data_IF_034488776445
#
_entry.id   IF_034488776445
#
_cell.length_a   1.000
_cell.length_b   1.000
_cell.length_c   1.000
_cell.angle_alpha   90.00
_cell.angle_beta   90.00
_cell.angle_gamma   90.00
#
_symmetry.space_group_name_H-M   'P 1'
#
loop_
_entity.id
_entity.type
_entity.pdbx_description
1 polymer ?
#
# COMPACT_ATOMS: atom_id res chain seq x y z
N UNK A 1 49.83 18.51 2.83
CA UNK A 1 48.92 18.54 2.61
C UNK A 1 48.23 18.03 1.44
N UNK A 2 47.73 16.58 1.33
CA UNK A 2 47.26 16.45 -0.21
C UNK A 2 46.33 16.89 -0.65
N UNK A 3 46.35 17.42 -1.61
CA UNK A 3 45.46 18.37 -2.45
C UNK A 3 43.91 17.56 -2.50
N UNK A 4 42.98 18.39 -2.17
CA UNK A 4 41.47 17.66 -2.55
C UNK A 4 41.34 17.44 -3.91
N UNK A 5 40.69 16.47 -4.06
CA UNK A 5 40.30 16.47 -6.31
C UNK A 5 38.44 17.06 -5.77
N UNK A 6 38.73 17.77 -7.12
CA UNK A 6 37.61 18.08 -7.18
C UNK A 6 36.70 17.09 -8.31
N UNK A 7 35.41 17.27 -7.72
CA UNK A 7 34.58 16.37 -8.08
C UNK A 7 33.38 17.11 -9.10
N UNK A 8 33.58 16.70 -10.22
CA UNK A 8 32.80 17.57 -11.19
C UNK A 8 31.19 17.55 -10.46
N UNK A 9 30.55 19.05 -11.02
CA UNK A 9 28.86 19.24 -10.59
C UNK A 9 28.26 18.31 -11.29
N UNK A 10 28.05 17.57 -12.37
CA UNK A 10 27.08 16.77 -12.39
C UNK A 10 27.18 15.02 -11.94
N UNK A 11 28.57 15.17 -11.74
CA UNK A 11 28.74 13.61 -10.62
C UNK A 11 28.24 14.42 -9.49
N UNK A 12 28.68 15.13 -8.45
CA UNK A 12 28.21 15.75 -7.43
C UNK A 12 26.61 15.01 -7.44
N UNK A 13 25.96 15.97 -8.32
CA UNK A 13 24.58 16.06 -8.23
C UNK A 13 23.70 14.43 -8.31
N UNK A 14 24.40 13.60 -9.02
CA UNK A 14 24.43 11.85 -8.97
C UNK A 14 24.96 11.22 -7.56
N UNK A 15 25.85 11.81 -7.22
CA UNK A 15 26.37 11.18 -6.00
C UNK A 15 25.07 12.06 -4.48
N UNK A 16 24.84 13.06 -4.91
CA UNK A 16 23.55 13.19 -4.07
C UNK A 16 22.56 12.44 -3.70
N UNK A 17 21.97 12.83 -5.01
CA UNK A 17 20.81 11.73 -5.09
C UNK A 17 21.15 10.24 -4.66
N UNK A 18 22.58 9.72 -5.04
CA UNK A 18 22.65 8.63 -4.19
C UNK A 18 22.71 8.09 -2.79
N UNK A 19 22.89 9.71 -2.13
CA UNK A 19 22.83 9.55 -0.76
C UNK A 19 21.87 10.44 0.03
N UNK A 20 20.87 10.41 -0.78
CA UNK A 20 20.20 11.30 0.06
C UNK A 20 18.43 10.09 0.94
N UNK A 21 19.04 10.05 1.32
CA UNK A 21 18.14 9.66 2.55
C UNK A 21 16.52 10.24 3.08
N UNK A 22 16.84 10.97 2.76
CA UNK A 22 15.52 11.06 3.05
C UNK A 22 14.38 11.04 1.96
N UNK A 23 14.38 10.44 0.40
CA UNK A 23 13.69 9.90 0.03
C UNK A 23 13.02 8.40 0.39
N UNK A 24 11.55 8.39 -0.03
CA UNK A 24 10.47 7.56 -0.39
C UNK A 24 10.98 5.89 -1.00
N UNK A 25 11.87 6.25 -1.63
CA UNK A 25 12.76 4.89 -2.41
C UNK A 25 14.01 4.62 -1.63
N UNK A 26 14.66 5.30 -1.34
CA UNK A 26 15.79 5.15 0.04
C UNK A 26 14.94 4.38 1.27
N UNK A 27 14.13 4.93 1.83
CA UNK A 27 12.87 4.28 2.94
C UNK A 27 12.68 2.73 2.52
N UNK A 28 12.33 2.88 1.30
CA UNK A 28 11.87 1.49 1.12
C UNK A 28 13.29 0.37 0.54
N UNK A 29 14.22 1.06 -0.18
CA UNK A 29 15.42 0.41 -0.30
C UNK A 29 15.92 -0.56 1.04
N UNK A 30 16.06 0.20 2.36
CA UNK A 30 16.19 -0.49 3.03
C UNK A 30 15.58 -1.08 4.03
N UNK A 31 14.10 -0.76 3.86
CA UNK A 31 13.69 -1.97 4.55
C UNK A 31 13.26 -3.13 3.81
N UNK A 32 13.59 -3.29 2.39
CA UNK A 32 13.87 -4.33 1.68
C UNK A 32 14.94 -5.22 1.63
N UNK A 33 15.94 -4.47 2.14
CA UNK A 33 16.92 -4.92 2.56
C UNK A 33 16.81 -5.96 3.98
N UNK A 34 16.81 -5.25 5.27
CA UNK A 34 16.29 -6.08 6.15
C UNK A 34 15.32 -6.88 6.06
N UNK A 35 14.16 -7.33 5.48
CA UNK A 35 13.14 -7.82 4.98
C UNK A 35 13.71 -8.98 4.39
N UNK A 36 14.70 -9.07 3.38
CA UNK A 36 15.46 -10.12 3.03
C UNK A 36 15.87 -10.82 3.74
N UNK A 37 17.08 -10.22 4.51
CA UNK A 37 18.00 -10.64 5.21
C UNK A 37 17.04 -11.54 6.65
N UNK A 38 16.00 -10.80 6.88
CA UNK A 38 15.20 -11.62 7.94
C UNK A 38 14.22 -12.48 7.11
N UNK A 39 14.08 -13.09 5.88
CA UNK A 39 13.44 -13.79 5.58
C UNK A 39 14.61 -15.05 5.10
N UNK A 40 15.83 -14.62 4.89
CA UNK A 40 16.84 -15.65 4.35
C UNK A 40 17.29 -16.35 5.53
N UNK A 41 16.99 -15.46 7.01
CA UNK A 41 17.32 -16.42 8.01
C UNK A 41 16.49 -16.86 8.35
N UNK A 42 15.11 -16.32 8.56
CA UNK A 42 13.74 -17.21 9.28
C UNK A 42 12.93 -17.48 8.74
N UNK A 43 12.70 -17.62 7.16
CA UNK A 43 12.05 -17.95 6.44
C UNK A 43 10.79 -17.34 6.09
N UNK A 44 9.80 -18.42 5.60
CA UNK A 44 8.65 -17.39 5.35
C UNK A 44 7.58 -17.10 6.13
N UNK A 45 7.95 -17.53 7.55
CA UNK A 45 7.03 -17.09 8.66
C UNK A 45 7.35 -15.40 9.22
N UNK A 46 8.22 -14.97 8.27
CA UNK A 46 8.54 -13.39 8.54
C UNK A 46 7.65 -12.76 7.60
N UNK A 47 6.96 -13.40 6.66
CA UNK A 47 6.06 -12.61 5.72
C UNK A 47 4.60 -12.63 6.59
N UNK A 48 4.05 -13.43 7.32
CA UNK A 48 3.04 -13.97 8.10
C UNK A 48 3.04 -12.83 9.32
N UNK A 49 4.31 -12.90 10.12
CA UNK A 49 4.69 -12.04 10.91
C UNK A 49 4.36 -10.46 10.60
N UNK A 50 4.92 -9.58 9.20
CA UNK A 50 4.78 -8.52 8.89
C UNK A 50 3.44 -8.37 8.79
N UNK A 51 2.71 -9.33 7.39
CA UNK A 51 1.17 -9.12 7.56
C UNK A 51 0.15 -8.87 8.28
N UNK A 52 0.38 -9.98 9.55
CA UNK A 52 -0.46 -9.91 10.36
C UNK A 52 -0.21 -8.70 11.29
N UNK A 53 1.00 -7.63 11.02
CA UNK A 53 1.63 -6.37 12.27
C UNK A 53 0.94 -5.61 11.86
N UNK A 54 1.20 -5.07 10.56
CA UNK A 54 0.76 -4.12 9.70
C UNK A 54 -0.60 -4.52 9.38
N UNK A 55 -1.34 -5.18 9.01
CA UNK A 55 -2.86 -5.68 9.25
C UNK A 55 -3.38 -4.75 10.37
N UNK A 56 -2.82 -5.52 11.55
CA UNK A 56 -3.50 -5.25 12.77
C UNK A 56 -3.29 -3.24 13.07
N UNK A 57 -2.18 -2.87 12.93
CA UNK A 57 -2.06 -1.75 12.78
C UNK A 57 -3.14 -1.04 11.92
N UNK A 58 -2.92 -1.68 10.66
CA UNK A 58 -3.83 -0.83 9.66
C UNK A 58 -5.64 -1.02 10.12
N UNK A 59 -5.87 -2.19 10.75
CA UNK A 59 -7.21 -2.15 11.40
C UNK A 59 -7.18 -1.16 12.99
N UNK A 60 -6.89 -1.10 13.66
CA UNK A 60 -7.02 -0.19 14.74
C UNK A 60 -6.43 1.77 14.12
N UNK A 61 -6.07 2.30 12.91
CA UNK A 61 -6.11 3.32 12.59
C UNK A 61 -7.88 3.40 11.92
N UNK A 62 -7.93 2.63 11.21
CA UNK A 62 -9.29 2.70 10.46
C UNK A 62 -10.65 2.66 11.33
N UNK A 63 -10.47 1.84 12.96
CA UNK A 63 -11.33 2.18 13.89
C UNK A 63 -11.29 3.51 14.38
N UNK A 64 -10.01 4.37 14.54
CA UNK A 64 -10.35 5.51 15.36
C UNK A 64 -10.77 6.30 14.15
N UNK A 65 -10.60 5.95 12.83
CA UNK A 65 -10.62 7.13 12.05
C UNK A 65 -12.17 7.48 11.91
N UNK A 66 -13.02 6.16 11.82
CA UNK A 66 -14.65 6.05 11.58
C UNK A 66 -15.23 7.07 12.66
N UNK A 67 -14.32 6.34 14.16
CA UNK A 67 -14.48 7.55 15.23
C UNK A 67 -14.25 8.58 15.45
N UNK A 68 -13.29 9.02 14.88
CA UNK A 68 -12.97 10.60 14.39
C UNK A 68 -14.28 11.11 13.22
N UNK A 69 -14.36 10.34 12.28
CA UNK A 69 -15.70 11.12 11.38
C UNK A 69 -16.97 10.82 11.74
N UNK A 70 -17.28 10.38 12.56
CA UNK A 70 -18.47 9.95 13.98
C UNK A 70 -19.25 9.45 12.81
N UNK A 71 -18.22 8.57 11.33
CA UNK A 71 -19.39 7.94 10.68
C UNK A 71 -18.79 6.77 10.04
N UNK A 72 -18.93 5.42 9.84
CA UNK A 72 -18.75 4.23 9.42
C UNK A 72 -19.20 3.93 8.24
N UNK A 73 -19.60 4.72 7.41
CA UNK A 73 -20.76 4.03 6.13
C UNK A 73 -19.52 3.69 5.17
N UNK A 74 -20.18 2.92 4.13
CA UNK A 74 -19.24 2.41 3.17
C UNK A 74 -18.62 3.61 1.99
N UNK A 75 -20.18 4.58 2.07
CA UNK A 75 -19.57 5.61 1.20
C UNK A 75 -18.25 6.39 1.59
N UNK A 76 -17.87 6.97 3.02
CA UNK A 76 -17.03 7.71 3.56
C UNK A 76 -15.95 6.67 3.23
N UNK A 77 -16.16 5.53 3.46
CA UNK A 77 -14.82 4.66 3.60
C UNK A 77 -14.00 4.68 1.86
N UNK A 78 -15.31 4.82 1.20
CA UNK A 78 -14.63 4.60 -0.27
C UNK A 78 -13.87 5.57 -1.06
N UNK A 79 -14.49 7.11 -0.19
CA UNK A 79 -13.95 8.04 -0.45
C UNK A 79 -12.44 8.65 -0.22
N UNK A 80 -12.50 7.95 1.19
CA UNK A 80 -11.16 8.14 2.47
C UNK A 80 -10.40 7.45 1.48
N UNK A 81 -10.28 6.06 1.02
CA UNK A 81 -9.22 5.46 0.27
C UNK A 81 -8.97 5.91 -1.06
N UNK A 82 -10.13 6.30 -2.21
CA UNK A 82 -9.87 5.94 -3.85
C UNK A 82 -10.06 7.66 -4.14
N UNK A 83 -10.58 8.44 -3.50
CA UNK A 83 -10.66 10.07 -4.01
C UNK A 83 -8.99 10.57 -4.06
N UNK A 84 -8.05 10.68 -3.33
CA UNK A 84 -7.36 10.97 -3.50
C UNK A 84 -6.36 10.74 -4.49
N UNK A 85 -6.46 9.26 -4.68
CA UNK A 85 -5.38 8.87 -5.71
C UNK A 85 -5.34 9.64 -7.00
N UNK A 86 -6.09 9.71 -7.68
CA UNK A 86 -5.58 10.27 -9.15
C UNK A 86 -4.83 11.65 -9.03
N UNK A 87 -5.34 12.58 -8.13
CA UNK A 87 -4.18 14.31 -7.86
C UNK A 87 -2.47 13.19 -7.15
N UNK A 88 -2.58 11.98 -6.16
CA UNK A 88 -1.38 11.38 -6.30
C UNK A 88 -0.49 10.56 -7.53
N UNK A 89 -1.45 10.63 -8.85
CA UNK A 89 -0.59 9.60 -9.76
C UNK A 89 -1.15 8.46 -10.09
N UNK A 90 -2.36 7.95 -9.54
CA UNK A 90 -2.85 6.70 -9.90
C UNK A 90 -3.93 6.77 -10.61
N UNK A 91 -4.07 5.66 -11.54
CA UNK A 91 -5.20 5.56 -12.96
C UNK A 91 -6.08 4.56 -12.36
N UNK A 92 -7.56 5.17 -12.67
CA UNK A 92 -8.55 3.93 -12.04
C UNK A 92 -9.93 4.16 -12.97
N UNK A 93 -10.66 2.84 -13.18
CA UNK A 93 -11.89 3.25 -13.60
C UNK A 93 -13.02 2.63 -12.14
N UNK A 94 -13.98 3.45 -11.77
CA UNK A 94 -15.16 3.22 -10.92
C UNK A 94 -16.33 3.00 -11.72
N UNK A 95 -17.49 1.91 -11.06
CA UNK A 95 -18.68 1.45 -11.18
C UNK A 95 -19.16 0.99 -10.32
N UNK A 96 -20.07 1.83 -9.99
CA UNK A 96 -20.98 1.09 -8.92
C UNK A 96 -22.37 0.61 -9.44
N UNK A 97 -22.40 -0.56 -8.87
CA UNK A 97 -23.80 -1.21 -9.56
C UNK A 97 -24.28 -2.01 -8.02
N UNK A 98 -25.79 -2.17 -7.82
CA UNK A 98 -26.62 -3.12 -6.84
C UNK A 98 -25.56 -3.02 -5.55
N UNK A 99 -25.66 -1.66 -4.98
CA UNK A 99 -24.95 -1.01 -3.84
C UNK A 99 -23.45 -2.39 -3.14
N UNK A 100 -22.77 -2.20 -4.38
CA UNK A 100 -21.36 -2.97 -4.33
C UNK A 100 -20.16 -1.48 -5.72
N UNK A 101 -19.42 -1.29 -4.88
CA UNK A 101 -18.61 -0.19 -5.26
C UNK A 101 -17.15 -0.89 -6.02
N UNK A 102 -17.00 -0.36 -7.01
CA UNK A 102 -16.13 -1.58 -7.65
C UNK A 102 -14.88 -0.06 -8.15
N UNK A 103 -13.93 -0.90 -7.98
CA UNK A 103 -12.75 -0.13 -8.10
C UNK A 103 -11.37 -0.66 -8.92
N UNK A 104 -11.05 -0.33 -10.46
CA UNK A 104 -10.27 -1.08 -11.14
C UNK A 104 -8.79 0.26 -11.05
N UNK A 105 -7.43 -0.48 -10.23
CA UNK A 105 -6.87 0.40 -10.17
C UNK A 105 -5.65 -0.27 -11.57
N UNK A 106 -5.90 0.49 -12.49
CA UNK A 106 -5.19 0.50 -13.84
C UNK A 106 -3.26 0.66 -14.16
N UNK A 107 -2.97 1.08 -12.82
CA UNK A 107 -1.59 2.36 -12.66
C UNK A 107 -1.47 2.47 -11.07
N UNK A 108 -0.79 2.10 -10.96
CA UNK A 108 -0.05 2.56 -9.14
C UNK A 108 1.89 2.86 -9.16
N UNK A 109 1.43 3.96 -8.43
CA UNK A 109 2.95 4.57 -8.23
C UNK A 109 3.66 3.63 -7.45
N UNK A 110 2.84 2.91 -6.28
CA UNK A 110 3.60 2.10 -5.43
C UNK A 110 4.09 0.79 -5.64
N UNK A 111 3.56 0.22 -7.40
CA UNK A 111 3.95 -0.56 -7.76
C UNK A 111 5.27 -0.52 -8.84
N UNK A 112 5.12 0.45 -8.90
CA UNK A 112 6.24 1.14 -10.21
C UNK A 112 7.54 0.76 -9.91
N UNK A 113 7.32 2.03 -8.33
CA UNK A 113 8.42 2.12 -7.10
C UNK A 113 8.92 1.09 -6.85
N UNK A 114 8.08 -0.05 -6.47
CA UNK A 114 8.15 -1.59 -5.70
C UNK A 114 9.17 -2.36 -6.99
N UNK A 115 8.49 -2.58 -7.94
CA UNK A 115 9.22 -3.29 -9.25
C UNK A 115 10.75 -2.76 -9.84
N UNK A 116 10.96 -1.28 -9.68
CA UNK A 116 12.04 -0.59 -9.84
C UNK A 116 13.25 -1.08 -8.87
N UNK A 117 12.81 -1.46 -7.67
CA UNK A 117 13.74 -1.25 -6.42
C UNK A 117 13.41 -3.46 -6.15
N UNK A 118 12.71 -4.10 -6.49
CA UNK A 118 13.07 -5.01 -6.50
C UNK A 118 12.28 -5.75 -4.98
N UNK A 119 11.43 -4.80 -4.57
CA UNK A 119 10.67 -4.90 -3.16
C UNK A 119 9.19 -5.63 -3.31
N UNK A 120 8.31 -5.76 -4.47
CA UNK A 120 7.48 -5.84 -4.31
C UNK A 120 6.55 -6.93 -4.02
N UNK A 121 7.51 -7.72 -3.08
CA UNK A 121 6.55 -8.74 -2.13
C UNK A 121 6.49 -8.19 -0.74
N UNK A 122 7.84 -7.53 -0.10
CA UNK A 122 7.56 -6.44 0.90
C UNK A 122 6.22 -5.45 0.49
N UNK A 123 6.51 -5.12 -0.25
CA UNK A 123 5.36 -3.62 -0.52
C UNK A 123 3.95 -4.22 -0.67
N UNK A 124 3.84 -5.85 -1.48
CA UNK A 124 2.82 -6.31 -0.77
C UNK A 124 2.22 -6.46 0.61
N UNK A 125 3.44 -6.67 1.33
CA UNK A 125 2.73 -7.03 2.73
C UNK A 125 2.60 -5.40 3.40
N UNK A 126 3.06 -4.65 2.75
CA UNK A 126 2.84 -3.30 4.11
C UNK A 126 2.24 -2.35 3.06
N UNK A 127 1.35 -2.83 1.97
CA UNK A 127 -0.03 -2.02 1.68
C UNK A 127 -1.27 -2.86 1.28
N UNK A 128 -0.83 -3.42 0.11
CA UNK A 128 -1.73 -4.23 -0.33
C UNK A 128 -2.43 -5.35 0.13
N UNK A 129 -1.66 -6.29 0.89
CA UNK A 129 -2.40 -7.21 2.01
C UNK A 129 -3.01 -6.69 2.75
N UNK A 130 -3.47 -5.55 3.60
CA UNK A 130 -3.90 -4.50 4.64
C UNK A 130 -5.23 -4.03 4.18
N UNK A 131 -5.39 -4.48 2.98
CA UNK A 131 -6.54 -3.49 2.27
C UNK A 131 -8.09 -3.98 3.07
N UNK A 132 -8.40 -5.60 3.66
CA UNK A 132 -9.12 -6.30 4.28
C UNK A 132 -9.15 -5.82 5.64
N UNK A 133 -7.94 -5.43 5.98
CA UNK A 133 -8.11 -4.62 7.80
C UNK A 133 -8.60 -3.41 7.85
N UNK A 134 -8.03 -2.51 7.09
CA UNK A 134 -8.59 -1.19 6.74
C UNK A 134 -10.46 -0.93 6.48
N UNK A 135 -10.98 -1.84 5.59
CA UNK A 135 -12.28 -2.11 5.85
C UNK A 135 -13.21 -2.99 6.97
N UNK A 136 -12.54 -4.03 7.45
CA UNK A 136 -13.27 -4.21 8.62
C UNK A 136 -12.80 -3.63 9.70
N UNK A 137 -11.57 -2.40 10.07
CA UNK A 137 -11.32 -1.58 11.01
C UNK A 137 -12.15 -0.75 11.00
N UNK A 138 -12.56 0.31 10.04
CA UNK A 138 -13.50 1.28 9.44
C UNK A 138 -14.77 0.76 10.05
N UNK A 139 -15.43 -0.63 9.15
CA UNK A 139 -16.73 -0.59 9.92
C UNK A 139 -16.52 -3.08 9.56
N UNK A 140 -16.90 -2.73 10.76
CA UNK A 140 -17.28 -4.70 10.70
C UNK A 140 -18.54 -5.44 9.49
N UNK A 141 -19.17 -4.67 9.25
CA UNK A 141 -19.95 -4.94 8.11
C UNK A 141 -19.80 -4.97 6.74
N UNK A 142 -18.38 -3.86 6.58
CA UNK A 142 -18.08 -3.65 5.30
C UNK A 142 -16.84 -5.12 4.77
N UNK A 143 -17.38 -5.76 3.42
CA UNK A 143 -16.86 -6.67 3.01
C UNK A 143 -15.94 -6.03 1.82
N UNK A 144 -14.86 -7.14 1.55
CA UNK A 144 -14.04 -6.61 0.72
C UNK A 144 -13.72 -7.75 0.01
N UNK A 145 -14.10 -8.00 -1.86
CA UNK A 145 -12.95 -8.82 -2.58
C UNK A 145 -12.58 -8.17 -3.40
N UNK A 146 -11.29 -8.74 -3.96
CA UNK A 146 -9.95 -8.54 -4.75
C UNK A 146 -9.80 -9.97 -5.54
N UNK A 147 -9.36 -9.88 -6.64
CA UNK A 147 -9.07 -11.35 -7.55
C UNK A 147 -7.48 -11.00 -8.14
N UNK A 148 -6.92 -9.58 -8.28
CA UNK A 148 -5.75 -9.73 -9.02
C UNK A 148 -5.74 -8.08 -8.53
N UNK A 149 -3.90 -7.74 -8.31
CA UNK A 149 -3.38 -7.08 -7.75
C UNK A 149 -2.20 -6.84 -8.87
N UNK A 150 -1.96 -5.80 -8.96
CA UNK A 150 -0.78 -5.07 -9.92
C UNK A 150 0.61 -5.67 -8.84
N UNK A 151 0.73 -5.73 -7.97
CA UNK A 151 1.69 -5.62 -6.87
C UNK A 151 2.19 -7.25 -6.95
N UNK A 152 1.31 -8.41 -7.36
CA UNK A 152 1.58 -9.41 -7.76
C UNK A 152 1.70 -10.04 -8.69
N UNK A 153 2.18 -8.80 -10.04
CA UNK A 153 1.74 -9.31 -11.57
C UNK A 153 0.96 -8.94 -12.04
N UNK A 154 -0.81 -9.48 -11.56
CA UNK A 154 -1.69 -9.39 -12.00
C UNK A 154 -1.83 -8.02 -12.85
N UNK A 155 -3.04 -7.98 -14.00
CA UNK A 155 -3.34 -7.15 -14.98
C UNK A 155 -4.06 -5.18 -14.50
N UNK A 156 -4.46 -5.80 -13.35
CA UNK A 156 -5.02 -4.69 -12.27
C UNK A 156 -5.26 -4.91 -11.29
N UNK A 157 -5.51 -4.26 -10.24
CA UNK A 157 -6.41 -4.47 -9.04
C UNK A 157 -7.80 -4.13 -9.43
N UNK A 158 -8.54 -4.84 -9.03
CA UNK A 158 -10.04 -5.24 -9.04
C UNK A 158 -10.73 -5.15 -7.53
N UNK A 159 -10.68 -4.04 -6.91
CA UNK A 159 -11.12 -3.73 -5.47
C UNK A 159 -12.65 -3.87 -5.64
N UNK A 160 -13.67 -4.89 -4.85
CA UNK A 160 -15.19 -4.79 -4.70
C UNK A 160 -15.44 -4.73 -3.30
N UNK A 161 -16.29 -3.83 -2.83
CA UNK A 161 -16.81 -3.10 -1.86
C UNK A 161 -17.80 -3.44 -1.49
N UNK A 162 -18.72 -3.96 -0.25
CA UNK A 162 -20.01 -3.97 -0.09
C UNK A 162 -20.09 -4.42 1.59
N UNK A 163 -21.66 -3.83 1.48
CA UNK A 163 -22.35 -4.26 2.85
C UNK A 163 -22.60 -5.44 3.08
N UNK A 164 -22.01 -5.91 4.22
CA UNK A 164 -22.87 -7.26 4.92
C UNK A 164 -24.57 -7.21 5.09
N UNK A 165 -25.40 -7.99 4.13
CA UNK A 165 -26.11 -8.15 4.33
C UNK A 165 -26.91 -8.27 5.63
N UNK A 166 -27.63 -7.61 6.41
CA UNK A 166 -28.09 -7.84 7.91
C UNK A 166 -28.77 -9.52 7.52
N UNK A 167 -28.19 -10.29 8.47
CA UNK A 167 -28.76 -11.88 8.95
C UNK A 167 -30.06 -11.56 9.15
N UNK A 168 -31.08 -11.01 8.03
CA UNK A 168 -33.00 -11.22 8.64
C UNK A 168 -32.91 -12.09 9.67
N UNK A 169 -32.39 -12.68 11.08
CA UNK A 169 -33.32 -13.12 11.84
C UNK A 169 -35.02 -13.21 12.25
#
# INVERSE_FOLDING_TARGET
MKEKKEIPTDVREKINALLDESTSEWNMQEKNIMYKALREKFGEEVDELIAKNVGMRTYGTFEKISELLNDDSLETFIQLLFDPLPEMGWKMEEKDEGGKYYRKITYCPKCEMAKKLGAEKLMYLLACCTDHYSSTGFNKKIRFDRNTTLMEGGPCCDFCFYMAKDEEN
#
